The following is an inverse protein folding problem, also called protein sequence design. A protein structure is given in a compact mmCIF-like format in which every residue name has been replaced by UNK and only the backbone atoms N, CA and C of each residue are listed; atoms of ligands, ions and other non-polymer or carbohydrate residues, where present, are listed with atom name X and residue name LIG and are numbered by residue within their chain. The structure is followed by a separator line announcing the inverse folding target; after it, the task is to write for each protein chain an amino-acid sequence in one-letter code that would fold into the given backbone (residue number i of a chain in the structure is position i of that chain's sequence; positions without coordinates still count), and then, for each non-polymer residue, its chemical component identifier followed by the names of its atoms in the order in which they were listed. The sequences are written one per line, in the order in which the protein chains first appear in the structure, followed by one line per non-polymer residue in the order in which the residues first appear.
data_IF_889715590759
#
_entry.id   IF_889715590759
#
_cell.length_a   1.000
_cell.length_b   1.000
_cell.length_c   1.000
_cell.angle_alpha   90.00
_cell.angle_beta   90.00
_cell.angle_gamma   90.00
#
_symmetry.space_group_name_H-M   'P 1'
#
loop_
_entity.id
_entity.type
_entity.pdbx_description
1 polymer ?
#
# COMPACT_ATOMS: atom_id res chain seq x y z
N UNK A 1 9.07 -5.81 -30.44
CA UNK A 1 8.96 -4.24 -30.37
C UNK A 1 7.74 -3.56 -29.79
N UNK A 2 6.55 -3.91 -30.35
CA UNK A 2 5.61 -3.34 -30.27
C UNK A 2 5.01 -3.27 -28.68
N UNK A 3 5.01 -4.79 -27.92
CA UNK A 3 4.65 -4.51 -26.43
C UNK A 3 5.22 -3.47 -25.65
N UNK A 4 6.85 -3.84 -25.89
CA UNK A 4 7.42 -3.26 -24.81
C UNK A 4 7.17 -1.55 -25.15
N UNK A 5 7.44 -1.15 -26.25
CA UNK A 5 7.25 0.26 -26.15
C UNK A 5 5.07 0.34 -25.92
N UNK A 6 4.46 -0.58 -25.66
CA UNK A 6 2.71 -0.02 -25.30
C UNK A 6 3.18 -0.63 -23.39
N UNK A 7 3.97 -1.25 -22.92
CA UNK A 7 4.55 -1.57 -21.61
C UNK A 7 4.71 -0.41 -21.10
N UNK A 8 5.67 0.26 -21.88
CA UNK A 8 6.53 2.10 -21.33
C UNK A 8 5.90 2.97 -21.49
N UNK A 9 5.10 2.91 -22.65
CA UNK A 9 3.70 4.02 -22.49
C UNK A 9 2.86 4.16 -21.18
N UNK A 10 2.44 2.44 -20.77
CA UNK A 10 1.38 2.15 -19.91
C UNK A 10 2.08 3.05 -18.48
N UNK A 11 3.30 2.94 -18.42
CA UNK A 11 4.31 3.10 -17.31
C UNK A 11 4.21 4.66 -17.21
N UNK A 12 4.18 5.21 -18.36
CA UNK A 12 4.59 6.54 -18.19
C UNK A 12 3.17 7.67 -18.24
N UNK A 13 2.20 6.57 -18.37
CA UNK A 13 0.77 7.43 -18.14
C UNK A 13 -0.20 6.80 -17.49
N UNK A 14 -0.67 5.46 -17.76
CA UNK A 14 -1.25 4.67 -16.15
C UNK A 14 -1.01 5.06 -15.34
N UNK A 15 -2.15 6.18 -14.17
CA UNK A 15 -2.03 6.31 -13.18
C UNK A 15 -3.54 6.14 -12.62
N UNK A 16 -3.29 5.67 -10.58
CA UNK A 16 -4.30 5.77 -10.01
C UNK A 16 -5.06 7.51 -10.09
N UNK A 17 -6.44 7.42 -9.75
CA UNK A 17 -7.01 8.13 -9.82
C UNK A 17 -7.04 9.26 -8.70
N UNK A 18 -6.96 10.48 -9.47
CA UNK A 18 -6.34 11.60 -8.23
C UNK A 18 -8.01 11.34 -7.24
N UNK A 19 -7.46 11.92 -5.78
CA UNK A 19 -8.57 11.74 -4.78
C UNK A 19 -9.93 12.39 -5.05
N UNK A 20 -9.54 13.74 -5.55
CA UNK A 20 -10.96 14.83 -5.66
C UNK A 20 -11.54 14.21 -7.21
N UNK A 21 -10.84 13.61 -7.73
CA UNK A 21 -11.75 12.37 -8.96
C UNK A 21 -12.31 10.90 -8.30
N UNK A 22 -12.05 10.48 -7.23
CA UNK A 22 -12.82 9.16 -7.08
C UNK A 22 -14.47 9.80 -6.71
N UNK A 23 -15.02 8.43 -7.26
CA UNK A 23 -16.73 8.72 -6.64
C UNK A 23 -16.79 9.08 -5.57
N UNK A 24 -17.27 10.36 -5.34
CA UNK A 24 -18.06 10.55 -3.85
C UNK A 24 -19.70 10.13 -3.34
N UNK A 25 -20.18 8.63 -4.59
CA UNK A 25 -20.85 7.78 -3.86
C UNK A 25 -20.28 6.88 -3.69
N UNK A 26 -21.49 6.12 -2.44
CA UNK A 26 -21.19 4.74 -1.73
C UNK A 26 -21.32 3.34 -3.41
N UNK A 27 -20.28 2.32 -3.25
CA UNK A 27 -20.55 1.80 -4.69
C UNK A 27 -20.93 0.45 -3.85
N UNK A 28 -21.20 -1.03 -4.51
CA UNK A 28 -21.52 -1.84 -4.01
C UNK A 28 -20.32 -3.29 -4.80
N UNK A 29 -20.03 -4.03 -4.05
CA UNK A 29 -18.76 -4.82 -4.32
C UNK A 29 -18.50 -5.09 -5.78
N UNK A 30 -19.52 -5.64 -6.28
CA UNK A 30 -19.31 -5.52 -7.73
C UNK A 30 -18.53 -4.30 -8.76
N UNK A 31 -19.02 -3.26 -8.26
CA UNK A 31 -19.19 -2.10 -8.91
C UNK A 31 -17.67 -1.39 -8.28
N UNK A 32 -17.25 -1.69 -6.91
CA UNK A 32 -15.91 -1.65 -6.55
C UNK A 32 -14.55 -2.82 -7.52
N UNK A 33 -14.99 -3.95 -7.27
CA UNK A 33 -13.91 -4.67 -8.28
C UNK A 33 -14.24 -4.20 -9.72
N UNK A 34 -14.88 -3.72 -10.73
CA UNK A 34 -14.79 -3.08 -12.00
C UNK A 34 -14.39 -1.68 -11.78
N UNK A 35 -14.21 -1.04 -10.57
CA UNK A 35 -13.77 0.03 -10.50
C UNK A 35 -12.07 0.12 -10.27
N UNK A 36 -11.36 -1.40 -9.82
CA UNK A 36 -10.62 -1.75 -9.29
C UNK A 36 -9.49 -1.57 -10.40
N UNK A 37 -9.80 -2.25 -11.61
CA UNK A 37 -9.63 -2.42 -13.08
C UNK A 37 -8.92 -1.48 -13.54
N UNK A 38 -9.33 -0.17 -13.36
CA UNK A 38 -8.64 1.17 -13.81
C UNK A 38 -7.80 1.68 -13.21
N UNK A 39 -7.48 1.13 -11.78
CA UNK A 39 -6.38 1.89 -10.69
C UNK A 39 -5.51 1.57 -11.09
N UNK A 40 -4.95 0.40 -11.55
CA UNK A 40 -3.74 -0.40 -11.25
C UNK A 40 -3.45 -1.23 -12.58
N UNK A 41 -1.80 -1.13 -13.16
CA UNK A 41 -1.07 -1.44 -14.21
C UNK A 41 -1.51 -3.15 -13.80
N UNK A 42 -1.91 -3.63 -14.32
CA UNK A 42 -2.15 -5.01 -14.17
C UNK A 42 -1.17 -5.94 -14.97
N UNK A 43 -0.78 -7.40 -14.57
CA UNK A 43 0.33 -8.24 -15.46
C UNK A 43 -0.32 -9.18 -15.68
N UNK A 44 -1.24 -9.43 -15.20
CA UNK A 44 -2.01 -10.81 -15.99
C UNK A 44 -3.25 -10.65 -15.24
N UNK A 45 -3.98 -11.60 -16.29
CA UNK A 45 -5.82 -11.42 -16.32
C UNK A 45 -6.52 -12.00 -14.75
N UNK A 46 -5.34 -12.69 -14.10
CA UNK A 46 -5.82 -13.17 -12.53
C UNK A 46 -5.13 -12.40 -11.53
N UNK A 47 -4.31 -11.44 -11.43
CA UNK A 47 -4.00 -10.27 -10.61
C UNK A 47 -5.30 -9.28 -10.22
N UNK A 48 -6.69 -9.57 -10.69
CA UNK A 48 -7.59 -9.00 -10.29
C UNK A 48 -8.08 -8.98 -8.60
N UNK A 49 -8.65 -7.58 -8.37
CA UNK A 49 -8.93 -7.90 -7.31
C UNK A 49 -10.42 -8.60 -6.89
N UNK A 50 -10.48 -9.48 -5.69
CA UNK A 50 -11.92 -10.23 -5.89
C UNK A 50 -12.58 -10.06 -4.54
N UNK A 51 -13.62 -9.90 -4.78
CA UNK A 51 -14.72 -10.03 -3.05
C UNK A 51 -14.68 -10.64 -2.19
N UNK A 52 -14.04 -11.78 -2.22
CA UNK A 52 -13.06 -12.49 -1.22
C UNK A 52 -12.02 -11.77 -0.51
N UNK A 53 -11.00 -11.20 -1.30
CA UNK A 53 -9.69 -10.56 -0.63
C UNK A 53 -10.69 -8.80 -0.15
N UNK A 54 -11.27 -8.20 -0.80
CA UNK A 54 -11.62 -7.42 -0.03
C UNK A 54 -12.77 -7.54 1.12
N UNK A 55 -13.51 -8.68 1.52
CA UNK A 55 -14.17 -9.59 2.57
C UNK A 55 -13.00 -9.36 3.77
N UNK A 56 -12.18 -10.70 3.24
CA UNK A 56 -10.66 -10.63 4.06
C UNK A 56 -9.96 -9.50 4.84
N UNK A 57 -9.34 -8.68 4.04
CA UNK A 57 -9.34 -7.58 4.64
C UNK A 57 -9.61 -6.40 4.84
N UNK A 58 -10.87 -5.97 5.02
CA UNK A 58 -12.26 -5.55 5.94
C UNK A 58 -12.57 -6.67 7.13
N UNK A 59 -12.30 -7.97 7.50
CA UNK A 59 -12.29 -8.47 8.14
C UNK A 59 -11.27 -8.71 9.31
N UNK A 60 -9.73 -8.34 8.21
CA UNK A 60 -8.67 -8.26 9.31
C UNK A 60 -8.50 -6.71 9.41
N UNK A 61 -9.32 -6.01 9.57
CA UNK A 61 -8.98 -4.39 9.54
C UNK A 61 -8.21 -3.69 8.74
N UNK A 62 -7.98 -4.02 7.75
CA UNK A 62 -6.77 -3.54 6.97
C UNK A 62 -7.05 -2.43 6.06
N UNK A 63 -8.63 -2.86 5.44
CA UNK A 63 -9.50 -1.78 4.93
C UNK A 63 -10.93 -1.74 6.25
N UNK A 64 -11.26 0.11 6.23
CA UNK A 64 -12.17 -0.23 6.82
C UNK A 64 -13.31 -0.80 6.82
N UNK A 65 -14.43 -1.33 7.74
CA UNK A 65 -15.55 -1.79 7.69
C UNK A 65 -16.81 -1.21 6.65
N UNK A 66 -17.27 -1.84 5.43
CA UNK A 66 -17.94 -1.43 4.77
C UNK A 66 -19.32 -1.02 5.42
N UNK A 67 -19.82 0.04 5.06
CA UNK A 67 -21.30 0.41 5.85
C UNK A 67 -22.48 0.05 5.17
N UNK A 68 -23.15 -0.63 5.50
CA UNK A 68 -24.29 -1.24 5.02
C UNK A 68 -23.99 -2.41 3.57
N UNK A 69 -22.98 -2.58 3.45
CA UNK A 69 -22.48 -2.97 2.00
C UNK A 69 -21.54 -2.80 1.16
N UNK A 70 -21.63 -1.19 1.37
CA UNK A 70 -21.20 -0.06 0.13
C UNK A 70 -19.85 0.12 0.75
N UNK A 71 -19.06 0.57 -0.11
CA UNK A 71 -17.89 0.83 -0.21
C UNK A 71 -17.42 2.73 -0.56
N UNK A 72 -16.90 3.51 0.06
CA UNK A 72 -17.15 5.05 -0.29
C UNK A 72 -15.40 5.28 -0.51
N UNK A 73 -15.22 6.07 -1.22
CA UNK A 73 -13.83 6.78 -1.16
C UNK A 73 -12.21 6.77 -0.74
N UNK A 74 -13.17 6.76 0.77
CA UNK A 74 -11.49 6.16 1.68
C UNK A 74 -11.53 4.53 1.50
N UNK A 75 -12.57 3.66 0.88
CA UNK A 75 -12.28 2.21 0.40
C UNK A 75 -11.20 1.93 -0.28
N UNK A 76 -12.08 2.77 -1.78
CA UNK A 76 -11.13 3.10 -2.89
C UNK A 76 -9.93 3.50 -2.91
N UNK A 77 -8.94 4.36 -1.84
CA UNK A 77 -8.14 4.78 -1.34
C UNK A 77 -7.27 3.57 -0.94
N UNK A 78 -7.57 2.46 0.14
CA UNK A 78 -7.00 1.46 0.67
C UNK A 78 -6.67 0.57 -0.19
N UNK A 79 -8.22 0.19 -1.25
CA UNK A 79 -7.49 -1.07 -1.76
C UNK A 79 -6.77 -0.78 -3.35
N UNK A 80 -6.40 0.73 -3.37
CA UNK A 80 -5.34 0.70 -4.62
C UNK A 80 -3.83 0.64 -4.16
N UNK A 81 -3.69 1.18 -2.76
CA UNK A 81 -2.52 0.46 -2.39
C UNK A 81 -2.65 -0.27 -1.86
N UNK A 82 -3.44 -1.02 -1.58
CA UNK A 82 -3.16 -2.83 -1.12
C UNK A 82 -3.22 -3.15 -2.87
N UNK A 83 -3.79 -3.49 -3.77
CA UNK A 83 -3.60 -3.77 -5.06
C UNK A 83 -1.99 -3.55 -5.56
N UNK A 84 -1.22 -2.76 -5.08
CA UNK A 84 -0.39 -2.34 -5.34
C UNK A 84 0.80 -3.29 -4.67
N UNK A 85 0.56 -2.71 -3.61
CA UNK A 85 1.80 -3.81 -2.13
C UNK A 85 1.30 -4.75 -2.54
N UNK A 86 0.17 -5.42 -2.65
CA UNK A 86 0.18 -7.44 -2.62
C UNK A 86 1.59 -7.60 -3.29
N UNK A 87 1.67 -7.41 -4.19
CA UNK A 87 2.79 -7.88 -5.01
C UNK A 87 4.07 -7.93 -4.50
N UNK A 88 4.25 -7.24 -3.91
CA UNK A 88 5.80 -7.06 -2.78
C UNK A 88 5.75 -7.07 -1.64
N UNK A 89 4.54 -7.29 -0.76
CA UNK A 89 5.08 -7.52 0.55
C UNK A 89 4.06 -8.31 1.35
N UNK A 90 3.76 -8.92 2.06
CA UNK A 90 2.81 -9.69 2.98
C UNK A 90 1.71 -8.67 3.46
N UNK A 91 0.31 -9.30 3.09
CA UNK A 91 -0.60 -8.41 4.36
C UNK A 91 -0.82 -7.83 5.77
N UNK A 92 1.14 -8.32 6.47
CA UNK A 92 0.98 -7.83 7.68
C UNK A 92 2.19 -6.77 7.34
N UNK A 93 2.16 -6.47 6.52
CA UNK A 93 3.61 -5.54 6.38
C UNK A 93 2.84 -4.45 5.65
N UNK A 94 1.55 -4.33 5.07
CA UNK A 94 0.53 -3.67 4.24
C UNK A 94 0.20 -2.93 5.60
N UNK A 95 -0.28 -4.08 6.55
CA UNK A 95 -1.35 -3.09 7.70
C UNK A 95 -0.33 -2.50 8.18
N UNK A 96 0.58 -2.83 8.70
CA UNK A 96 1.84 -2.01 9.80
C UNK A 96 2.17 -0.91 9.07
N UNK A 97 2.34 -0.53 7.74
CA UNK A 97 2.93 0.44 6.83
C UNK A 97 1.45 1.24 7.00
N UNK A 98 0.19 1.04 6.30
CA UNK A 98 -0.83 1.54 6.35
C UNK A 98 -1.02 2.65 7.23
N UNK A 99 -1.19 1.82 9.04
CA UNK A 99 -1.19 2.04 10.34
C UNK A 99 -0.46 3.28 10.34
N UNK A 100 1.09 3.37 10.35
CA UNK A 100 1.87 4.02 10.53
C UNK A 100 2.00 5.04 9.53
N UNK A 101 1.52 5.21 8.26
CA UNK A 101 1.55 6.25 7.62
C UNK A 101 0.22 7.02 7.22
N UNK A 102 -0.54 6.75 8.24
CA UNK A 102 -1.97 7.37 8.85
C UNK A 102 -1.81 7.01 10.44
N UNK A 103 -1.35 7.14 10.89
CA UNK A 103 -1.06 7.64 12.20
C UNK A 103 -1.04 9.02 12.35
N UNK A 104 -1.72 9.74 14.11
CA UNK A 104 -2.32 11.55 14.56
C UNK A 104 -3.06 11.89 13.02
N UNK A 105 -3.27 12.92 13.29
CA UNK A 105 -4.47 13.42 12.54
C UNK A 105 -4.31 14.16 11.04
N UNK A 106 -3.63 12.52 10.29
CA UNK A 106 -3.59 13.00 8.56
C UNK A 106 -4.57 12.48 8.08
N UNK A 107 -4.78 13.22 7.48
CA UNK A 107 -6.32 12.53 5.97
C UNK A 107 -5.68 11.68 5.69
N UNK A 108 -6.67 10.22 5.45
CA UNK A 108 -6.52 9.56 4.23
C UNK A 108 -6.44 10.12 2.82
N UNK A 109 -6.93 11.42 2.53
CA UNK A 109 -6.97 12.53 1.09
C UNK A 109 -5.20 12.39 0.91
N UNK A 110 -4.43 12.88 1.60
CA UNK A 110 -3.24 13.27 1.89
C UNK A 110 -2.07 12.48 1.84
N UNK A 111 -2.65 10.84 2.63
CA UNK A 111 -1.95 9.80 2.14
C UNK A 111 -1.99 8.73 1.32
N UNK A 112 -3.09 9.13 0.73
CA UNK A 112 -3.65 8.46 -0.65
C UNK A 112 -2.86 9.49 -1.14
N UNK A 113 -2.92 10.63 -2.04
CA UNK A 113 -1.95 11.78 -2.30
C UNK A 113 -0.57 11.88 -2.56
N UNK A 114 -0.56 11.17 -1.39
CA UNK A 114 1.33 10.82 -1.32
C UNK A 114 1.48 9.53 -1.68
N UNK A 115 1.29 8.62 -1.12
CA UNK A 115 1.11 7.02 -2.05
C UNK A 115 1.33 7.13 -3.55
N UNK A 116 0.39 8.03 -4.40
CA UNK A 116 0.13 8.33 -5.81
C UNK A 116 1.04 8.75 -6.30
N UNK A 117 1.76 10.06 -5.77
CA UNK A 117 2.52 10.51 -6.28
C UNK A 117 4.32 9.72 -6.03
N UNK A 118 4.37 8.73 -5.17
CA UNK A 118 5.67 8.10 -5.07
C UNK A 118 5.64 7.16 -5.94
N UNK A 119 4.22 6.21 -6.19
CA UNK A 119 3.99 5.58 -7.20
C UNK A 119 4.10 5.97 -8.92
N UNK A 120 3.94 7.19 -9.06
CA UNK A 120 3.73 8.06 -10.13
C UNK A 120 5.42 7.70 -10.28
N UNK A 121 6.75 8.52 -9.33
CA UNK A 121 7.66 8.45 -9.28
C UNK A 121 8.77 7.39 -9.96
N UNK A 122 7.89 6.26 -9.23
CA UNK A 122 8.49 4.88 -9.51
C UNK A 122 8.27 4.40 -10.83
N UNK A 123 7.01 4.60 -11.28
CA UNK A 123 6.67 3.75 -12.79
C UNK A 123 7.20 4.68 -14.00
N UNK A 124 7.66 6.23 -13.74
CA UNK A 124 8.45 6.61 -14.42
C UNK A 124 10.21 6.86 -14.49
N UNK A 125 10.51 6.02 -13.08
CA UNK A 125 11.57 5.56 -13.47
C UNK A 125 12.31 4.52 -14.26
N UNK A 126 11.45 3.77 -13.67
CA UNK A 126 11.11 2.14 -14.47
C UNK A 126 10.66 2.50 -15.97
N UNK A 127 10.26 3.06 -16.53
CA UNK A 127 9.92 3.45 -18.03
C UNK A 127 11.34 4.55 -18.50
N UNK A 128 11.86 4.95 -17.70
CA UNK A 128 13.17 5.69 -18.03
C UNK A 128 14.42 4.84 -18.18
N UNK A 129 14.46 3.86 -17.63
CA UNK A 129 15.13 2.77 -17.33
C UNK A 129 15.10 1.72 -19.15
N UNK A 130 13.79 1.90 -18.95
CA UNK A 130 13.55 0.58 -20.19
C UNK A 130 13.52 1.54 -21.43
N UNK A 131 13.76 2.36 -21.11
CA UNK A 131 14.17 3.46 -22.34
C UNK A 131 15.98 3.29 -23.25
N UNK A 132 16.25 2.83 -22.29
CA UNK A 132 17.91 2.94 -22.44
C UNK A 132 18.11 1.44 -22.86
N UNK A 133 17.24 0.46 -22.52
CA UNK A 133 17.28 -0.79 -22.64
C UNK A 133 16.50 -1.49 -24.26
N UNK A 134 16.56 -1.04 -25.29
CA UNK A 134 15.43 -1.05 -26.22
C UNK A 134 15.88 -2.07 -27.14
N UNK A 135 17.52 -2.80 -27.04
CA UNK A 135 17.21 -4.11 -27.78
C UNK A 135 17.14 -5.64 -28.00
N UNK A 136 16.50 -5.91 -29.18
CA UNK A 136 16.01 -7.07 -28.37
C UNK A 136 17.17 -8.25 -28.47
N UNK A 137 18.25 -8.12 -29.18
CA UNK A 137 19.09 -9.22 -28.35
C UNK A 137 19.60 -9.01 -26.96
N UNK A 138 18.52 -8.36 -26.23
CA UNK A 138 19.30 -7.66 -25.29
C UNK A 138 18.13 -8.30 -24.11
N UNK A 139 17.10 -8.78 -24.24
CA UNK A 139 15.72 -9.33 -23.61
C UNK A 139 15.94 -9.77 -22.30
N UNK A 140 16.89 -10.89 -22.35
CA UNK A 140 17.45 -11.37 -21.40
C UNK A 140 18.39 -10.58 -20.04
N UNK A 141 19.05 -9.95 -20.72
CA UNK A 141 20.05 -9.09 -19.58
C UNK A 141 19.26 -7.63 -19.21
N UNK A 142 18.12 -7.29 -20.34
CA UNK A 142 17.37 -6.40 -19.58
C UNK A 142 16.13 -7.11 -18.19
N UNK A 143 15.58 -8.29 -18.02
CA UNK A 143 15.47 -8.94 -17.65
C UNK A 143 15.75 -8.86 -16.28
N UNK A 144 17.43 -9.69 -16.39
CA UNK A 144 18.07 -9.85 -15.39
C UNK A 144 18.41 -8.84 -14.67
N UNK A 145 18.72 -7.11 -15.13
CA UNK A 145 18.52 -5.68 -14.59
C UNK A 145 17.16 -5.44 -13.38
N UNK A 146 16.31 -5.78 -14.75
CA UNK A 146 14.87 -5.21 -13.90
C UNK A 146 15.03 -6.13 -12.60
N UNK A 147 14.87 -7.29 -12.89
CA UNK A 147 15.12 -8.50 -11.55
C UNK A 147 16.69 -8.19 -10.24
N UNK A 148 17.20 -7.85 -10.61
CA UNK A 148 18.41 -7.17 -10.07
C UNK A 148 17.81 -5.79 -9.22
N UNK A 149 16.84 -4.82 -9.95
CA UNK A 149 16.73 -3.61 -9.42
C UNK A 149 15.76 -3.93 -8.15
N UNK A 150 14.66 -5.31 -8.76
CA UNK A 150 13.28 -6.01 -7.63
C UNK A 150 13.79 -6.15 -6.58
N UNK A 151 15.12 -6.68 -6.70
CA UNK A 151 15.71 -7.65 -5.62
C UNK A 151 16.48 -6.67 -4.23
N UNK A 152 17.37 -5.72 -5.16
CA UNK A 152 17.87 -4.44 -4.37
C UNK A 152 16.44 -3.60 -3.54
N UNK A 153 15.77 -3.36 -3.92
CA UNK A 153 14.54 -2.31 -3.62
C UNK A 153 13.79 -3.11 -2.68
N UNK A 154 13.67 -4.64 -2.81
CA UNK A 154 13.10 -5.78 -2.22
C UNK A 154 13.75 -5.77 -0.45
N UNK A 155 15.48 -5.62 -0.56
CA UNK A 155 16.18 -5.91 0.35
C UNK A 155 16.09 -4.57 1.57
N UNK A 156 15.85 -3.11 0.46
CA UNK A 156 15.73 -2.11 0.98
C UNK A 156 14.51 -2.20 1.91
N UNK A 157 13.37 -2.72 1.26
CA UNK A 157 12.19 -2.49 1.82
C UNK A 157 11.83 -3.27 2.73
N UNK A 158 12.02 -4.69 3.03
CA UNK A 158 12.27 -5.14 4.33
C UNK A 158 13.11 -4.53 5.34
N UNK A 159 14.34 -4.17 5.15
CA UNK A 159 14.97 -3.33 6.28
C UNK A 159 14.21 -2.79 6.78
N UNK A 160 13.63 -1.14 5.63
CA UNK A 160 13.01 -0.25 6.51
C UNK A 160 11.47 -1.09 7.65
N UNK A 161 11.13 -1.53 6.69
CA UNK A 161 9.45 -2.86 7.65
C UNK A 161 9.83 -3.07 8.70
N UNK A 162 11.08 -4.02 8.85
CA UNK A 162 12.26 -4.40 10.37
C UNK A 162 12.01 -3.20 11.32
N UNK A 163 12.68 -2.07 10.79
CA UNK A 163 12.90 -0.94 11.69
C UNK A 163 11.57 -0.59 11.93
N UNK A 164 10.65 -0.60 11.14
CA UNK A 164 9.07 0.18 11.91
C UNK A 164 8.80 -1.06 12.91
N UNK A 165 8.98 -2.16 12.63
CA UNK A 165 8.16 -2.92 13.85
C UNK A 165 8.84 -2.59 14.95
N UNK A 166 10.51 -3.08 14.55
CA UNK A 166 11.56 -2.60 16.07
C UNK A 166 10.87 -1.34 16.52
N UNK A 167 10.62 -0.42 15.97
CA UNK A 167 10.34 0.93 17.01
C UNK A 167 8.55 1.11 17.42
N UNK A 168 7.89 0.02 16.86
CA UNK A 168 6.35 -0.11 17.25
C UNK A 168 6.62 -0.89 18.59
N UNK A 169 7.32 -2.14 18.91
CA UNK A 169 7.61 -2.92 20.07
C UNK A 169 8.21 -1.88 20.73
N UNK A 170 9.07 -0.99 20.67
CA UNK A 170 9.87 -0.13 21.54
C UNK A 170 8.33 0.94 22.10
N UNK A 171 7.90 1.20 21.61
CA UNK A 171 6.85 2.51 21.82
C UNK A 171 5.68 1.62 22.36
N UNK A 172 5.40 0.22 22.67
CA UNK A 172 4.32 -0.25 23.35
C UNK A 172 4.83 -1.01 24.58
N UNK A 173 6.58 -1.28 24.53
CA UNK A 173 7.16 -1.54 25.72
C UNK A 173 6.94 -0.31 27.03
N UNK A 174 7.46 0.62 26.19
CA UNK A 174 7.31 2.21 26.82
C UNK A 174 6.11 2.33 27.38
N UNK A 175 5.01 2.45 26.52
CA UNK A 175 3.61 2.91 27.23
C UNK A 175 3.33 1.65 28.55
N UNK A 176 3.56 0.38 28.19
CA UNK A 176 3.14 -0.17 29.39
C UNK A 176 3.85 -0.29 30.48
N UNK A 177 5.22 -0.27 30.26
CA UNK A 177 5.94 0.55 31.75
C UNK A 177 5.57 1.91 32.36
N UNK A 178 4.93 2.61 31.69
CA UNK A 178 4.43 3.63 31.86
C UNK A 178 3.04 3.89 32.48
N UNK A 179 2.06 2.80 32.11
CA UNK A 179 1.13 2.47 32.88
C UNK A 179 1.04 1.67 33.97
N UNK A 180 2.08 0.47 34.06
CA UNK A 180 2.55 0.08 35.68
C UNK A 180 2.87 1.31 36.40
N UNK A 181 3.72 1.95 36.29
CA UNK A 181 4.32 2.75 36.83
C UNK A 181 3.58 3.66 37.32
N UNK A 182 2.20 4.17 37.09
CA UNK A 182 0.89 5.04 37.30
C UNK A 182 0.17 4.32 38.30
N UNK A 183 -0.31 3.25 38.00
CA UNK A 183 -0.79 1.93 38.59
C UNK A 183 -0.55 1.86 39.89
N UNK A 184 1.04 1.48 40.02
CA UNK A 184 1.75 1.51 41.57
C UNK A 184 1.70 3.15 42.39
N UNK A 185 2.01 4.22 41.59
CA UNK A 185 1.47 5.05 42.33
C UNK A 185 0.51 5.53 42.71
N UNK A 186 -0.60 5.42 42.13
CA UNK A 186 -1.88 5.47 42.37
C UNK A 186 -2.62 4.47 43.65
N UNK A 187 -1.71 3.33 43.73
CA UNK A 187 -1.85 2.24 44.68
C UNK A 187 -1.20 2.62 46.39
N UNK A 188 -0.08 3.35 45.65
CA UNK A 188 0.82 3.74 47.11
C UNK A 188 0.03 5.20 47.53
N UNK A 189 -1.00 6.03 46.98
CA UNK A 189 -1.43 6.76 47.38
C UNK A 189 -2.76 6.32 48.35
N UNK A 190 -3.31 5.22 47.55
CA UNK A 190 -4.48 4.99 48.53
C UNK A 190 -4.25 4.11 49.53
N UNK A 191 -3.01 3.41 49.83
CA UNK A 191 -3.04 2.91 51.10
C UNK A 191 -1.99 3.64 52.73
N UNK A 192 -2.21 5.03 51.87
CA UNK A 192 -1.92 6.30 52.65
C UNK A 192 -2.71 7.23 53.44
N UNK A 193 -3.84 6.97 53.03
CA UNK A 193 -5.51 7.28 53.40
C UNK A 193 -6.36 6.45 54.46
#
# INVERSE_FOLDING_TARGET
MYDLTALRERLRTQRPVPWDQLPDFSLYMDQVLSYMDRQVIRFDEDDGLTAAMVNNYTKSGLVPRAEGKKYNRDHLAYLTAICVLKRVMSTRDMDLLIREELQGDRPISDGYAAFCGSLNKALNAVADEMEDRTGEEELADAAIHFALMSYAAGVASSRYVTLLRQRQEAREEAASAAHAKSKERAKKEKEKD
#
